data_IF_072105894221
#
_entry.id   IF_072105894221
#
_cell.length_a   1.000
_cell.length_b   1.000
_cell.length_c   1.000
_cell.angle_alpha   90.00
_cell.angle_beta   90.00
_cell.angle_gamma   90.00
#
_symmetry.space_group_name_H-M   'P 1'
#
loop_
_entity.id
_entity.type
_entity.pdbx_description
1 polymer ?
#
# COMPACT_ATOMS: atom_id res chain seq x y z
N UNK A 1 -67.93 -46.23 57.00
CA UNK A 1 -67.19 -45.05 56.62
C UNK A 1 -65.79 -45.35 56.03
N UNK A 2 -64.88 -46.00 56.87
CA UNK A 2 -63.69 -46.46 56.00
C UNK A 2 -63.63 -47.11 54.40
N UNK A 3 -64.15 -48.07 54.09
CA UNK A 3 -64.18 -48.39 52.84
C UNK A 3 -64.85 -47.16 51.89
N UNK A 4 -65.36 -46.53 52.02
CA UNK A 4 -66.51 -45.43 51.08
C UNK A 4 -65.08 -44.38 51.50
N UNK A 5 -64.57 -43.93 52.42
CA UNK A 5 -63.50 -43.08 52.42
C UNK A 5 -62.21 -43.29 51.67
N UNK A 6 -62.14 -44.34 51.42
CA UNK A 6 -60.82 -45.09 50.56
C UNK A 6 -61.19 -45.14 49.62
N UNK A 7 -62.46 -45.54 48.90
CA UNK A 7 -62.66 -45.03 47.62
C UNK A 7 -62.78 -44.05 46.82
N UNK A 8 -63.38 -43.20 47.82
CA UNK A 8 -62.94 -41.45 47.51
C UNK A 8 -61.43 -41.17 47.43
N UNK A 9 -60.89 -41.67 48.45
CA UNK A 9 -59.30 -41.35 47.76
C UNK A 9 -58.56 -42.14 46.89
N UNK A 10 -59.09 -43.43 46.59
CA UNK A 10 -58.63 -43.85 44.99
C UNK A 10 -59.17 -43.36 44.32
N UNK A 11 -60.10 -42.74 43.85
CA UNK A 11 -61.36 -42.50 42.54
C UNK A 11 -60.29 -40.75 42.96
N UNK A 12 -60.13 -40.23 43.83
CA UNK A 12 -58.99 -38.63 43.46
C UNK A 12 -57.61 -38.66 42.97
N UNK A 13 -57.26 -39.82 43.41
CA UNK A 13 -55.30 -40.40 43.38
C UNK A 13 -55.37 -40.72 41.52
N UNK A 14 -56.85 -41.29 41.11
CA UNK A 14 -56.90 -41.82 39.41
C UNK A 14 -57.24 -40.85 38.71
N UNK A 15 -58.03 -39.53 39.37
CA UNK A 15 -58.38 -38.75 38.61
C UNK A 15 -56.98 -38.07 38.29
N UNK A 16 -56.33 -37.69 39.31
CA UNK A 16 -54.96 -36.88 39.31
C UNK A 16 -53.77 -37.53 38.63
N UNK A 17 -54.33 -39.05 38.53
CA UNK A 17 -53.05 -39.34 37.59
C UNK A 17 -53.09 -40.04 36.16
N UNK A 18 -54.47 -39.46 35.90
CA UNK A 18 -55.12 -39.51 34.67
C UNK A 18 -54.82 -38.45 33.91
N UNK A 19 -54.80 -37.31 34.80
CA UNK A 19 -54.73 -35.81 34.25
C UNK A 19 -53.40 -35.60 34.24
N UNK A 20 -52.03 -36.24 35.18
CA UNK A 20 -50.80 -36.29 35.21
C UNK A 20 -50.03 -36.92 33.41
N UNK A 21 -51.02 -37.89 33.17
CA UNK A 21 -50.75 -38.70 32.12
C UNK A 21 -51.35 -38.33 30.49
N UNK A 22 -52.37 -37.64 30.66
CA UNK A 22 -52.71 -36.87 29.79
C UNK A 22 -51.86 -35.28 29.66
N UNK A 23 -51.27 -34.55 30.55
CA UNK A 23 -51.03 -33.61 30.16
C UNK A 23 -49.35 -34.04 29.80
N UNK A 24 -48.89 -35.00 30.52
CA UNK A 24 -47.50 -35.08 30.01
C UNK A 24 -47.42 -35.81 28.42
N UNK A 25 -48.52 -36.37 28.37
CA UNK A 25 -48.65 -36.96 26.70
C UNK A 25 -49.61 -35.50 26.17
N UNK A 26 -49.68 -34.94 26.11
CA UNK A 26 -50.27 -33.84 25.16
C UNK A 26 -48.86 -32.45 25.12
N UNK A 27 -48.25 -32.47 25.90
CA UNK A 27 -47.46 -31.86 26.17
C UNK A 27 -46.09 -31.86 25.19
N UNK A 28 -46.08 -33.15 25.56
CA UNK A 28 -44.44 -33.89 25.15
C UNK A 28 -44.70 -34.42 23.26
N UNK A 29 -45.32 -34.21 23.14
CA UNK A 29 -45.87 -34.83 21.79
C UNK A 29 -45.31 -34.02 20.55
N UNK A 30 -45.26 -32.39 20.88
CA UNK A 30 -45.17 -31.93 20.05
C UNK A 30 -43.40 -31.03 19.91
N UNK A 31 -42.51 -31.79 20.39
CA UNK A 31 -41.24 -31.48 21.06
C UNK A 31 -40.31 -31.90 19.86
N UNK A 32 -40.54 -31.77 18.53
CA UNK A 32 -40.02 -31.74 17.36
C UNK A 32 -39.23 -30.81 16.81
N UNK A 33 -38.33 -31.02 15.77
CA UNK A 33 -37.20 -29.72 15.31
C UNK A 33 -37.83 -28.38 15.26
N UNK A 34 -37.13 -27.52 15.49
CA UNK A 34 -37.45 -25.87 15.38
C UNK A 34 -37.11 -25.30 14.09
N UNK A 35 -37.72 -24.60 13.65
CA UNK A 35 -37.69 -24.09 12.47
C UNK A 35 -38.09 -22.41 12.28
N UNK A 36 -38.73 -21.79 13.36
CA UNK A 36 -38.28 -20.59 13.32
C UNK A 36 -38.23 -20.20 14.90
N UNK A 37 -37.87 -18.61 14.90
CA UNK A 37 -37.80 -18.05 16.26
C UNK A 37 -38.45 -18.33 17.52
N UNK A 38 -40.00 -17.94 16.82
CA UNK A 38 -41.14 -18.36 17.73
C UNK A 38 -41.45 -19.43 18.51
N UNK A 39 -40.82 -20.13 18.00
CA UNK A 39 -41.08 -21.69 18.60
C UNK A 39 -40.64 -22.00 20.19
N UNK A 40 -39.38 -21.83 20.01
CA UNK A 40 -38.46 -21.06 21.30
C UNK A 40 -39.70 -20.41 22.66
N UNK A 41 -39.79 -19.15 22.25
CA UNK A 41 -40.94 -18.37 23.39
C UNK A 41 -42.32 -19.34 23.52
N UNK A 42 -42.90 -19.96 22.21
CA UNK A 42 -44.23 -20.85 22.58
C UNK A 42 -44.05 -21.75 23.34
N UNK A 43 -42.79 -22.62 22.89
CA UNK A 43 -42.61 -23.93 23.95
C UNK A 43 -42.44 -23.59 25.29
N UNK A 44 -41.29 -22.17 25.46
CA UNK A 44 -40.97 -21.88 26.88
C UNK A 44 -42.23 -21.32 27.54
N UNK A 45 -43.56 -20.30 26.93
CA UNK A 45 -44.54 -20.06 27.51
C UNK A 45 -45.57 -21.62 27.88
N UNK A 46 -45.49 -22.68 26.90
CA UNK A 46 -46.12 -23.68 26.95
C UNK A 46 -45.96 -24.70 28.69
N UNK A 47 -44.39 -24.72 28.63
CA UNK A 47 -43.94 -25.36 29.48
C UNK A 47 -43.95 -24.59 31.23
N UNK A 48 -44.02 -23.78 31.07
CA UNK A 48 -44.29 -22.62 32.15
C UNK A 48 -45.58 -21.95 32.59
N UNK A 49 -46.51 -22.78 31.31
CA UNK A 49 -47.23 -22.95 31.91
C UNK A 49 -47.98 -23.92 32.35
N UNK A 50 -47.81 -25.08 32.10
CA UNK A 50 -47.50 -26.39 32.20
C UNK A 50 -47.21 -26.77 34.26
N UNK A 51 -45.89 -26.08 34.35
CA UNK A 51 -45.25 -25.66 35.39
C UNK A 51 -46.15 -24.78 36.80
N UNK A 52 -46.67 -23.86 36.27
CA UNK A 52 -48.11 -23.28 36.80
C UNK A 52 -49.19 -24.05 36.83
N UNK A 53 -49.80 -25.05 36.32
CA UNK A 53 -50.99 -26.06 36.76
C UNK A 53 -50.22 -27.04 37.38
N UNK A 54 -49.17 -27.41 36.87
CA UNK A 54 -48.78 -28.45 38.48
C UNK A 54 -48.73 -28.01 39.68
N UNK A 55 -47.74 -26.39 40.12
CA UNK A 55 -47.63 -26.11 41.32
C UNK A 55 -49.08 -25.82 41.76
N UNK A 56 -50.25 -25.44 40.87
CA UNK A 56 -51.64 -25.31 41.59
C UNK A 56 -52.49 -26.31 42.13
N UNK A 57 -52.04 -27.58 41.39
CA UNK A 57 -52.44 -29.10 41.89
C UNK A 57 -51.42 -29.73 42.73
N UNK A 58 -50.25 -29.31 42.71
CA UNK A 58 -50.09 -29.85 44.02
C UNK A 58 -50.25 -29.45 45.57
N UNK A 59 -51.01 -28.59 45.68
CA UNK A 59 -51.74 -28.44 46.81
C UNK A 59 -53.00 -29.73 46.66
N UNK A 60 -53.41 -29.52 46.02
CA UNK A 60 -54.38 -31.12 45.63
C UNK A 60 -53.90 -32.20 46.46
N UNK A 61 -52.81 -32.58 45.88
CA UNK A 61 -51.94 -33.78 46.03
C UNK A 61 -51.16 -33.91 47.69
N UNK A 62 -51.03 -32.29 47.78
CA UNK A 62 -50.58 -32.53 49.20
C UNK A 62 -51.27 -32.77 50.35
N UNK A 63 -52.54 -32.25 50.00
CA UNK A 63 -54.00 -32.57 51.13
C UNK A 63 -54.77 -33.90 50.93
N UNK A 64 -54.08 -34.54 49.94
CA UNK A 64 -54.30 -36.22 49.53
C UNK A 64 -53.86 -36.72 50.34
N UNK A 65 -52.46 -36.05 50.44
CA UNK A 65 -51.89 -37.17 51.45
C UNK A 65 -51.73 -36.75 52.77
N UNK A 66 -51.85 -35.88 53.10
CA UNK A 66 -52.65 -35.53 54.49
C UNK A 66 -53.28 -35.85 55.03
N UNK A 67 -54.75 -36.50 54.15
CA UNK A 67 -55.87 -37.03 54.34
C UNK A 67 -55.71 -38.78 54.70
N UNK A 68 -54.62 -39.06 54.17
CA UNK A 68 -54.29 -40.40 53.86
C UNK A 68 -53.44 -40.77 55.36
N UNK A 69 -52.56 -39.69 55.71
CA UNK A 69 -52.26 -40.02 57.41
C UNK A 69 -52.97 -39.05 58.45
N UNK A 70 -53.80 -38.26 58.39
CA UNK A 70 -54.07 -37.66 59.36
C UNK A 70 -55.28 -38.56 60.78
N UNK A 71 -55.77 -39.80 59.98
CA UNK A 71 -57.34 -40.48 61.12
C UNK A 71 -56.32 -41.95 61.10
N UNK A 72 -55.63 -41.80 62.51
CA UNK A 72 -55.62 -42.87 63.33
C UNK A 72 -55.64 -44.44 63.40
N UNK A 73 -56.12 -44.91 62.13
CA UNK A 73 -56.45 -45.80 61.47
C UNK A 73 -54.96 -45.98 60.49
N UNK A 74 -54.77 -47.48 60.55
CA UNK A 74 -53.57 -48.06 59.73
C UNK A 74 -53.84 -47.58 58.34
N UNK A 75 -52.86 -46.82 57.54
CA UNK A 75 -53.13 -46.52 56.52
C UNK A 75 -53.19 -47.95 55.33
N UNK A 76 -54.22 -47.94 54.46
CA UNK A 76 -54.21 -49.12 53.71
C UNK A 76 -52.74 -48.89 52.69
N UNK A 77 -52.17 -50.68 52.76
CA UNK A 77 -50.80 -50.35 52.22
C UNK A 77 -50.89 -50.23 50.56
N UNK A 78 -52.20 -50.81 49.93
CA UNK A 78 -52.46 -50.48 48.60
C UNK A 78 -52.71 -49.04 48.03
N UNK A 79 -52.81 -48.41 49.28
CA UNK A 79 -53.26 -47.17 48.93
C UNK A 79 -51.96 -45.74 49.38
N UNK A 80 -50.91 -46.35 50.27
CA UNK A 80 -50.11 -46.33 50.84
C UNK A 80 -49.13 -45.96 48.68
N UNK A 81 -48.89 -47.52 48.33
CA UNK A 81 -48.76 -47.75 47.20
C UNK A 81 -48.51 -47.08 46.19
N UNK A 82 -50.37 -46.29 46.18
CA UNK A 82 -51.01 -45.93 44.71
C UNK A 82 -50.19 -44.37 45.15
N UNK A 83 -50.26 -43.30 46.43
CA UNK A 83 -49.73 -42.48 46.66
C UNK A 83 -48.22 -42.69 46.21
N UNK A 84 -47.57 -43.28 46.76
CA UNK A 84 -46.12 -43.64 46.22
C UNK A 84 -45.82 -43.51 44.93
N UNK A 85 -46.78 -44.21 43.67
CA UNK A 85 -46.42 -44.11 42.18
C UNK A 85 -47.02 -42.60 41.56
N UNK A 86 -48.17 -42.38 42.24
CA UNK A 86 -48.37 -40.42 41.80
C UNK A 86 -47.62 -39.40 42.20
N UNK A 87 -47.11 -39.67 43.36
CA UNK A 87 -46.18 -38.67 43.85
C UNK A 87 -44.60 -38.84 43.07
N UNK A 88 -44.20 -40.20 42.39
CA UNK A 88 -42.94 -40.48 41.81
C UNK A 88 -43.29 -39.98 40.83
N UNK A 89 -44.40 -40.24 39.86
CA UNK A 89 -44.71 -39.73 38.62
C UNK A 89 -44.78 -38.38 38.76
N UNK A 90 -45.35 -37.68 39.52
CA UNK A 90 -45.67 -36.32 39.78
C UNK A 90 -44.22 -35.39 39.25
N UNK A 91 -43.11 -35.71 40.47
CA UNK A 91 -41.98 -35.88 40.58
C UNK A 91 -40.72 -35.90 39.45
N UNK A 92 -41.37 -36.66 38.50
CA UNK A 92 -41.06 -37.31 37.14
C UNK A 92 -41.09 -35.72 36.24
N UNK A 93 -42.54 -35.93 35.99
CA UNK A 93 -42.99 -34.79 35.14
C UNK A 93 -42.69 -33.38 35.58
N UNK A 94 -42.80 -32.99 37.08
CA UNK A 94 -42.34 -31.77 37.10
C UNK A 94 -40.34 -31.28 36.75
N UNK A 95 -39.75 -32.83 37.06
CA UNK A 95 -38.19 -32.80 36.83
C UNK A 95 -37.93 -32.20 35.21
N UNK A 96 -38.85 -33.10 34.44
CA UNK A 96 -38.79 -33.01 32.68
C UNK A 96 -39.40 -31.56 32.65
N UNK A 97 -40.46 -30.75 33.02
CA UNK A 97 -40.73 -29.89 32.93
C UNK A 97 -39.78 -28.50 32.92
N UNK A 98 -39.22 -28.72 34.71
CA UNK A 98 -37.98 -27.65 34.84
C UNK A 98 -36.99 -27.86 33.80
N UNK A 99 -36.43 -29.27 33.28
CA UNK A 99 -35.08 -29.32 32.20
C UNK A 99 -35.29 -28.95 30.77
N UNK A 100 -36.78 -28.85 30.46
CA UNK A 100 -37.66 -28.02 29.56
C UNK A 100 -37.35 -26.53 29.42
N UNK A 101 -38.02 -26.29 30.85
CA UNK A 101 -37.47 -24.71 30.65
C UNK A 101 -36.40 -24.53 31.26
N UNK A 102 -35.77 -24.80 31.56
CA UNK A 102 -33.83 -24.73 31.16
C UNK A 102 -33.73 -24.95 29.71
N UNK A 103 -33.72 -25.73 29.43
CA UNK A 103 -33.45 -25.90 27.92
C UNK A 103 -34.19 -25.37 26.91
N UNK A 104 -35.45 -24.52 26.83
CA UNK A 104 -35.62 -23.65 25.68
C UNK A 104 -35.33 -21.89 26.08
N UNK A 105 -35.37 -21.79 27.38
CA UNK A 105 -34.51 -20.76 28.28
C UNK A 105 -33.18 -20.35 27.69
N UNK A 106 -32.49 -21.28 27.51
CA UNK A 106 -31.14 -21.39 27.27
C UNK A 106 -30.87 -21.08 25.77
N UNK A 107 -31.45 -22.33 25.31
CA UNK A 107 -31.74 -21.73 23.41
C UNK A 107 -31.88 -20.68 23.22
N UNK A 108 -33.37 -20.01 23.71
CA UNK A 108 -33.43 -18.50 23.84
C UNK A 108 -32.23 -17.47 23.26
N UNK A 109 -31.52 -17.38 24.68
CA UNK A 109 -30.47 -16.79 25.28
C UNK A 109 -29.11 -16.91 23.80
N UNK A 110 -29.24 -18.19 23.98
CA UNK A 110 -28.30 -18.24 22.70
C UNK A 110 -28.55 -17.50 21.40
N UNK A 111 -29.89 -17.68 21.06
CA UNK A 111 -30.37 -17.14 19.64
C UNK A 111 -30.23 -16.05 20.02
N UNK A 112 -30.49 -15.18 20.75
CA UNK A 112 -30.98 -13.44 20.96
C UNK A 112 -29.15 -13.20 20.57
N UNK A 113 -27.99 -13.84 21.57
CA UNK A 113 -26.38 -13.85 21.52
C UNK A 113 -26.06 -14.00 20.13
N UNK A 114 -26.88 -14.94 19.37
CA UNK A 114 -26.49 -15.32 17.64
C UNK A 114 -26.65 -14.10 17.44
N UNK A 115 -28.18 -13.49 16.96
CA UNK A 115 -28.14 -12.32 16.71
C UNK A 115 -27.48 -11.06 16.68
N UNK A 116 -27.22 -10.65 17.81
CA UNK A 116 -26.40 -9.53 18.72
C UNK A 116 -24.66 -9.74 17.54
N UNK A 117 -24.16 -10.69 17.80
CA UNK A 117 -23.10 -11.41 17.24
C UNK A 117 -22.60 -11.02 16.07
N UNK A 118 -23.88 -11.88 14.99
CA UNK A 118 -23.78 -11.24 13.61
C UNK A 118 -24.04 -9.81 13.22
N UNK A 119 -25.04 -9.12 13.82
CA UNK A 119 -25.04 -7.95 14.00
C UNK A 119 -23.74 -6.94 14.05
N UNK A 120 -23.11 -7.24 15.10
CA UNK A 120 -21.52 -6.58 15.31
C UNK A 120 -20.70 -6.16 14.20
N UNK A 121 -20.81 -8.02 14.35
CA UNK A 121 -19.91 -8.73 12.83
C UNK A 121 -20.17 -8.01 11.56
N UNK A 122 -20.96 -8.31 10.98
CA UNK A 122 -21.61 -7.25 10.07
C UNK A 122 -20.94 -6.03 9.82
N UNK A 123 -21.30 -5.19 10.67
CA UNK A 123 -21.57 -3.97 11.39
C UNK A 123 -19.54 -3.58 11.29
N UNK A 124 -18.95 -4.37 11.64
CA UNK A 124 -17.35 -4.26 11.36
C UNK A 124 -17.05 -5.11 9.95
N UNK A 125 -17.55 -5.90 9.60
CA UNK A 125 -17.08 -5.68 7.78
C UNK A 125 -17.81 -5.00 6.89
N UNK A 126 -18.77 -3.93 7.16
CA UNK A 126 -18.92 -2.96 6.53
C UNK A 126 -18.09 -2.29 6.51
N UNK A 127 -17.52 -1.38 8.09
CA UNK A 127 -16.40 -1.40 8.43
C UNK A 127 -15.08 -1.11 7.55
N UNK A 128 -14.84 -2.29 7.51
CA UNK A 128 -13.45 -3.03 6.43
C UNK A 128 -13.54 -2.71 5.38
N UNK A 129 -14.70 -3.17 5.05
CA UNK A 129 -14.83 -2.90 3.28
C UNK A 129 -14.92 -1.82 2.44
N UNK A 130 -15.41 -0.80 3.77
CA UNK A 130 -15.05 0.50 3.67
C UNK A 130 -13.39 0.71 3.42
N UNK A 131 -13.07 0.60 4.17
CA UNK A 131 -11.66 1.01 4.38
C UNK A 131 -10.49 0.23 3.41
N UNK A 132 -11.22 -0.77 2.69
CA UNK A 132 -9.98 -1.39 1.84
C UNK A 132 -10.33 -1.24 0.11
N UNK A 133 -11.83 -0.75 -0.14
CA UNK A 133 -12.43 -0.48 -0.96
C UNK A 133 -12.77 0.97 -1.12
N UNK A 134 -12.90 2.01 -0.36
CA UNK A 134 -13.16 3.63 -0.06
C UNK A 134 -11.42 3.84 -1.37
N UNK A 135 -12.50 4.35 -2.35
CA UNK A 135 -11.43 4.77 -3.57
C UNK A 135 -11.31 6.20 -3.16
N UNK A 136 -10.06 6.17 -2.14
CA UNK A 136 -9.31 7.36 -1.81
C UNK A 136 -8.31 7.67 -2.83
N UNK A 137 -8.34 8.92 -3.41
CA UNK A 137 -6.88 9.18 -3.80
C UNK A 137 -6.10 9.73 -3.17
N UNK A 138 -5.27 8.25 -2.57
CA UNK A 138 -4.61 8.42 -1.09
C UNK A 138 -3.62 7.49 -0.80
N UNK A 139 -3.43 6.81 -2.68
CA UNK A 139 -1.83 6.22 -2.70
C UNK A 139 -1.13 7.06 -3.67
N UNK A 140 -1.08 8.13 -3.46
CA UNK A 140 -0.31 8.90 -4.54
C UNK A 140 1.34 9.18 -4.10
N UNK A 141 1.53 9.30 -3.38
CA UNK A 141 3.13 8.84 -2.38
C UNK A 141 3.21 8.00 -1.23
N UNK A 142 4.58 7.74 -0.87
CA UNK A 142 4.88 6.49 0.14
C UNK A 142 4.49 6.60 1.24
N UNK A 143 3.99 8.03 1.95
CA UNK A 143 3.58 8.58 3.69
C UNK A 143 2.10 7.43 3.59
N UNK A 144 1.58 8.40 2.36
CA UNK A 144 -0.09 7.90 2.31
C UNK A 144 -0.71 6.49 2.41
N UNK A 145 0.33 5.81 1.33
CA UNK A 145 0.36 4.47 1.46
C UNK A 145 0.66 3.41 2.80
N UNK A 146 1.75 4.39 3.51
CA UNK A 146 1.94 3.65 4.89
C UNK A 146 1.16 3.99 5.87
N UNK A 147 0.30 4.78 6.03
CA UNK A 147 -0.78 5.37 6.62
C UNK A 147 -2.16 4.26 6.51
N UNK A 148 -2.22 4.16 4.98
CA UNK A 148 -3.13 3.69 4.83
C UNK A 148 -3.46 2.05 5.01
N UNK A 149 -2.06 1.31 5.05
CA UNK A 149 -1.37 -0.07 5.68
C UNK A 149 -1.45 0.16 7.27
N UNK A 150 -1.21 0.86 7.98
CA UNK A 150 -0.89 0.99 9.28
C UNK A 150 -2.68 1.29 9.50
N UNK A 151 -3.41 1.95 9.11
CA UNK A 151 -4.74 1.96 9.33
C UNK A 151 -5.42 0.71 9.43
N UNK A 152 -5.52 -0.19 8.48
CA UNK A 152 -6.08 -1.17 8.08
C UNK A 152 -5.24 -2.61 8.71
N UNK A 153 -4.49 -3.00 8.73
CA UNK A 153 -3.41 -3.71 10.15
C UNK A 153 -4.12 -3.33 11.52
N UNK A 154 -3.98 -2.22 12.11
CA UNK A 154 -4.67 -1.55 13.40
C UNK A 154 -6.07 -1.63 13.86
N UNK A 155 -7.08 -1.89 12.33
CA UNK A 155 -8.49 -2.09 12.49
C UNK A 155 -8.50 -3.21 12.74
N UNK A 156 -7.69 -4.63 11.98
CA UNK A 156 -7.59 -5.91 11.63
C UNK A 156 -7.42 -6.45 13.36
N UNK A 157 -6.07 -5.45 14.01
CA UNK A 157 -5.58 -6.27 15.13
C UNK A 157 -6.38 -6.01 16.47
N UNK A 158 -7.18 -5.08 16.06
CA UNK A 158 -8.47 -4.71 17.33
C UNK A 158 -9.52 -5.28 17.66
N UNK A 159 -9.73 -5.99 16.13
CA UNK A 159 -10.93 -6.80 16.35
C UNK A 159 -10.89 -8.03 17.03
N UNK A 160 -11.92 -7.98 17.92
CA UNK A 160 -12.23 -9.49 18.84
C UNK A 160 -12.38 -10.88 18.12
N UNK A 161 -10.96 -11.46 17.97
CA UNK A 161 -11.41 -13.03 17.13
C UNK A 161 -12.03 -13.94 17.49
N UNK A 162 -12.71 -13.84 19.24
CA UNK A 162 -13.56 -14.67 19.89
C UNK A 162 -14.84 -14.34 19.19
N UNK A 163 -15.72 -13.38 18.47
CA UNK A 163 -16.87 -13.40 18.20
C UNK A 163 -17.27 -13.88 17.20
N UNK A 164 -16.22 -14.53 16.36
CA UNK A 164 -16.25 -15.36 14.91
C UNK A 164 -16.74 -16.80 15.25
N UNK A 165 -15.45 -17.07 16.50
CA UNK A 165 -15.59 -18.38 17.23
C UNK A 165 -16.85 -18.53 17.70
N UNK A 166 -17.48 -17.68 18.38
CA UNK A 166 -18.21 -17.89 19.03
C UNK A 166 -19.58 -17.87 18.50
N UNK A 167 -20.04 -17.42 17.50
CA UNK A 167 -21.00 -17.35 16.24
C UNK A 167 -21.08 -19.19 15.49
N UNK A 168 -20.22 -19.38 15.45
CA UNK A 168 -20.08 -20.59 15.31
C UNK A 168 -20.15 -22.28 16.26
N UNK A 169 -19.93 -21.86 17.36
CA UNK A 169 -20.04 -22.52 18.54
C UNK A 169 -21.74 -22.36 18.72
N UNK A 170 -21.85 -21.43 18.94
CA UNK A 170 -23.74 -21.38 18.92
C UNK A 170 -24.68 -22.08 18.07
N UNK A 171 -24.15 -21.84 16.60
CA UNK A 171 -24.08 -22.24 15.61
C UNK A 171 -24.74 -24.11 15.64
N UNK A 172 -23.22 -24.69 16.27
CA UNK A 172 -23.29 -26.00 16.34
C UNK A 172 -23.92 -26.39 17.64
N UNK A 173 -23.88 -25.89 18.34
CA UNK A 173 -24.97 -25.66 19.79
C UNK A 173 -26.43 -26.01 19.09
N UNK A 174 -26.72 -25.03 18.63
CA UNK A 174 -28.32 -25.15 18.14
C UNK A 174 -28.61 -26.32 17.51
N UNK A 175 -27.88 -26.42 16.27
CA UNK A 175 -28.06 -27.75 15.79
C UNK A 175 -27.68 -29.18 16.28
N UNK A 176 -26.64 -29.38 17.31
CA UNK A 176 -27.16 -31.04 18.11
C UNK A 176 -28.20 -30.60 18.49
N UNK A 177 -29.26 -29.48 18.81
CA UNK A 177 -30.84 -29.90 19.51
C UNK A 177 -31.91 -29.85 18.39
N UNK A 178 -31.14 -29.76 17.06
CA UNK A 178 -32.22 -30.06 15.76
C UNK A 178 -32.84 -28.60 15.85
N UNK A 179 -32.02 -27.60 16.11
CA UNK A 179 -32.88 -26.10 15.92
C UNK A 179 -32.45 -26.24 14.29
N UNK A 180 -32.94 -26.09 13.43
CA UNK A 180 -32.71 -25.97 12.05
C UNK A 180 -33.57 -24.68 11.54
N UNK A 181 -33.18 -23.04 11.57
CA UNK A 181 -33.88 -22.12 11.68
C UNK A 181 -33.64 -21.94 10.16
N UNK A 182 -34.03 -21.78 8.97
CA UNK A 182 -33.13 -21.62 7.82
C UNK A 182 -33.15 -20.06 7.46
N UNK A 183 -33.55 -19.26 7.70
CA UNK A 183 -33.21 -17.81 7.96
C UNK A 183 -31.75 -17.19 8.70
N UNK A 184 -31.55 -17.82 9.74
CA UNK A 184 -30.39 -17.40 10.82
C UNK A 184 -29.14 -18.96 9.59
N UNK A 185 -29.89 -20.23 9.58
CA UNK A 185 -28.61 -20.84 8.76
C UNK A 185 -28.03 -19.77 7.75
N UNK A 186 -28.89 -19.76 6.79
CA UNK A 186 -28.55 -18.33 5.60
C UNK A 186 -28.24 -16.91 5.87
N UNK A 187 -28.35 -16.48 6.97
CA UNK A 187 -27.37 -15.53 7.95
C UNK A 187 -25.94 -15.66 8.23
N UNK A 188 -25.75 -16.74 9.13
CA UNK A 188 -24.38 -17.58 9.02
C UNK A 188 -23.76 -17.48 8.03
N UNK A 189 -24.15 -18.47 7.05
CA UNK A 189 -23.70 -18.73 5.77
C UNK A 189 -23.35 -17.63 5.16
N UNK A 190 -23.53 -16.75 5.07
CA UNK A 190 -23.65 -15.21 4.10
C UNK A 190 -22.38 -14.75 5.08
N UNK A 191 -22.78 -14.44 5.75
CA UNK A 191 -21.51 -13.98 7.13
C UNK A 191 -20.17 -14.88 6.95
N UNK A 192 -20.10 -15.96 6.94
CA UNK A 192 -18.87 -16.47 6.37
C UNK A 192 -18.09 -16.17 5.33
N UNK A 193 -19.37 -16.39 4.12
CA UNK A 193 -18.93 -16.22 2.71
C UNK A 193 -18.45 -14.84 2.61
N UNK A 194 -18.71 -13.57 3.55
CA UNK A 194 -18.43 -12.97 2.94
C UNK A 194 -16.92 -12.36 3.97
N UNK A 195 -17.01 -12.81 5.55
CA UNK A 195 -15.83 -13.38 6.20
C UNK A 195 -14.35 -13.15 5.55
N UNK A 196 -14.35 -14.42 4.43
CA UNK A 196 -13.22 -15.48 3.43
C UNK A 196 -13.11 -14.22 2.51
N UNK A 197 -14.25 -13.88 1.57
CA UNK A 197 -13.73 -13.18 1.15
C UNK A 197 -13.14 -11.63 1.40
N UNK A 198 -13.57 -10.94 2.22
CA UNK A 198 -13.24 -9.54 2.72
C UNK A 198 -11.68 -9.83 3.48
N UNK A 199 -11.09 -11.13 3.81
CA UNK A 199 -9.97 -11.30 4.76
C UNK A 199 -9.13 -11.54 3.54
N UNK A 200 -9.47 -12.35 2.22
CA UNK A 200 -8.67 -12.32 1.45
C UNK A 200 -8.23 -11.01 0.39
N UNK A 201 -9.28 -10.31 0.12
CA UNK A 201 -9.02 -9.06 -0.34
C UNK A 201 -8.56 -7.90 0.70
N UNK A 202 -8.47 -7.90 2.23
CA UNK A 202 -7.51 -7.54 2.76
C UNK A 202 -5.73 -7.94 2.45
N UNK A 203 -5.74 -8.99 2.16
CA UNK A 203 -4.57 -9.84 1.44
C UNK A 203 -4.23 -9.19 0.96
N UNK A 204 -5.31 -8.85 -0.29
CA UNK A 204 -4.49 -8.43 -1.62
C UNK A 204 -4.17 -6.97 -1.58
N UNK A 205 -5.26 -6.58 -0.98
CA UNK A 205 -4.94 -4.74 -0.81
C UNK A 205 -3.43 -4.57 0.13
N UNK A 206 -2.92 -5.29 1.24
CA UNK A 206 -2.02 -5.00 2.09
C UNK A 206 -0.79 -5.59 1.24
N UNK A 207 -0.85 -6.69 0.01
CA UNK A 207 0.41 -6.97 -0.89
C UNK A 207 0.56 -5.59 -1.92
N UNK A 208 -0.47 -5.33 -2.57
CA UNK A 208 -0.55 -3.82 -3.18
C UNK A 208 0.10 -2.60 -2.48
N UNK A 209 -0.28 -2.39 -0.93
CA UNK A 209 0.45 -1.54 -0.60
C UNK A 209 1.79 -1.52 -0.17
N UNK A 210 2.20 -2.91 -0.10
CA UNK A 210 3.65 -3.27 0.42
C UNK A 210 4.38 -2.97 -1.03
N UNK A 211 3.80 -4.02 -2.38
CA UNK A 211 4.49 -3.21 -3.96
C UNK A 211 4.66 -1.92 -4.03
N UNK A 212 3.63 -1.18 -3.85
CA UNK A 212 3.64 0.55 -3.80
C UNK A 212 4.65 1.09 -3.30
N UNK A 213 4.89 0.78 -2.00
CA UNK A 213 5.88 1.25 -0.68
C UNK A 213 7.30 0.64 -1.02
N UNK A 214 7.49 -0.60 -1.98
CA UNK A 214 8.68 -0.83 -2.61
C UNK A 214 9.22 -0.24 -3.52
N UNK A 215 8.20 0.36 -4.72
CA UNK A 215 8.61 0.90 -6.02
C UNK A 215 8.84 2.50 -5.54
N UNK A 216 8.36 2.99 -4.28
CA UNK A 216 9.08 4.24 -3.98
C UNK A 216 10.10 4.37 -3.12
N UNK A 217 10.65 3.65 -2.13
CA UNK A 217 11.56 3.03 -1.50
C UNK A 217 12.49 3.02 -2.68
N UNK A 218 12.81 2.35 -3.92
CA UNK A 218 13.38 2.35 -4.59
C UNK A 218 13.95 3.31 -5.61
N UNK A 219 12.67 4.01 -5.83
CA UNK A 219 12.98 5.16 -6.43
C UNK A 219 13.64 6.65 -5.53
N UNK A 220 13.09 6.01 -4.30
CA UNK A 220 13.50 6.95 -3.47
C UNK A 220 15.39 6.97 -3.21
N UNK A 221 15.99 5.80 -3.26
CA UNK A 221 17.03 4.99 -3.23
C UNK A 221 17.84 5.57 -4.46
N UNK A 222 17.01 5.37 -5.91
CA UNK A 222 17.79 5.84 -6.72
C UNK A 222 17.91 7.74 -7.17
N UNK A 223 17.56 8.01 -6.74
CA UNK A 223 17.47 9.32 -6.31
C UNK A 223 18.61 9.90 -5.84
N UNK A 224 18.93 9.62 -4.61
CA UNK A 224 19.86 9.98 -3.68
C UNK A 224 21.27 9.44 -4.32
N UNK A 225 21.40 7.41 -4.84
CA UNK A 225 22.78 7.64 -5.58
C UNK A 225 22.56 8.20 -6.43
N UNK A 226 22.09 8.76 -7.19
CA UNK A 226 22.23 9.89 -7.98
C UNK A 226 22.58 11.20 -7.64
N UNK A 227 22.05 11.56 -6.20
CA UNK A 227 22.59 13.22 -6.36
C UNK A 227 24.06 12.69 -5.63
N UNK A 228 24.39 12.04 -4.70
CA UNK A 228 25.61 11.61 -4.47
C UNK A 228 26.78 11.14 -5.59
N UNK A 229 26.35 10.44 -6.80
CA UNK A 229 27.27 10.78 -7.89
C UNK A 229 27.25 11.79 -8.59
N UNK A 230 26.30 13.04 -8.87
CA UNK A 230 26.02 13.87 -9.17
C UNK A 230 27.41 14.85 -8.07
N UNK A 231 26.81 15.36 -6.99
CA UNK A 231 28.23 15.79 -5.83
C UNK A 231 29.75 14.94 -6.12
N UNK A 232 29.75 14.07 -6.61
CA UNK A 232 30.89 13.42 -6.93
C UNK A 232 31.56 13.91 -7.98
N UNK A 233 30.49 13.16 -9.26
CA UNK A 233 31.30 13.67 -10.71
C UNK A 233 31.48 15.77 -10.73
N UNK A 234 30.67 16.76 -9.85
CA UNK A 234 30.95 17.91 -10.19
C UNK A 234 31.95 18.21 -9.45
N UNK A 235 32.61 17.21 -8.18
CA UNK A 235 33.96 17.60 -7.92
C UNK A 235 35.38 17.48 -8.43
N UNK A 236 35.28 16.22 -9.58
CA UNK A 236 36.27 15.33 -10.51
C UNK A 236 35.77 16.88 -11.60
N UNK A 237 35.51 16.68 -12.25
CA UNK A 237 35.01 17.55 -13.43
C UNK A 237 35.56 19.56 -12.85
N UNK A 238 35.42 20.15 -11.93
CA UNK A 238 35.83 21.05 -11.29
C UNK A 238 37.21 20.80 -11.20
N UNK A 239 37.88 19.79 -10.39
CA UNK A 239 39.28 19.94 -10.01
C UNK A 239 39.97 19.97 -11.76
N UNK A 240 39.31 18.63 -12.67
CA UNK A 240 39.95 18.99 -13.75
C UNK A 240 39.85 19.91 -14.58
N UNK A 241 38.54 20.56 -14.49
CA UNK A 241 38.73 21.85 -15.34
C UNK A 241 39.93 23.18 -15.01
N UNK A 242 40.01 23.30 -13.22
CA UNK A 242 40.79 23.75 -13.41
C UNK A 242 42.37 23.48 -13.60
N UNK A 243 42.62 22.06 -13.30
CA UNK A 243 44.06 22.18 -14.21
C UNK A 243 44.07 21.40 -15.22
N UNK A 244 43.36 22.07 -16.28
CA UNK A 244 43.30 22.00 -17.19
C UNK A 244 43.37 20.68 -18.12
N UNK A 245 42.70 19.84 -17.80
CA UNK A 245 42.68 18.34 -17.53
C UNK A 245 41.39 18.12 -18.63
N UNK A 246 41.48 17.40 -19.51
CA UNK A 246 40.16 17.07 -20.49
C UNK A 246 39.86 15.72 -21.12
N UNK A 247 38.71 15.58 -21.54
CA UNK A 247 38.60 14.13 -22.30
C UNK A 247 39.41 13.64 -22.49
N UNK A 248 40.38 14.14 -23.88
CA UNK A 248 41.40 13.69 -24.44
C UNK A 248 42.83 12.94 -23.90
N UNK A 249 42.86 14.11 -22.32
CA UNK A 249 43.54 13.65 -21.50
C UNK A 249 43.61 12.82 -20.71
N UNK A 250 42.03 12.34 -19.94
CA UNK A 250 42.02 10.85 -19.56
C UNK A 250 40.82 10.22 -20.57
N UNK A 251 40.87 9.58 -21.13
CA UNK A 251 39.95 8.61 -22.11
C UNK A 251 39.40 8.05 -21.42
N UNK A 252 39.51 6.80 -20.31
CA UNK A 252 38.67 5.88 -19.96
C UNK A 252 37.80 6.64 -18.59
N UNK A 253 38.13 7.63 -18.11
CA UNK A 253 37.45 8.75 -16.91
C UNK A 253 35.70 9.35 -18.34
N UNK A 254 35.96 9.69 -19.13
CA UNK A 254 35.58 10.37 -19.92
C UNK A 254 34.92 9.20 -20.51
N UNK A 255 34.64 8.31 -21.04
CA UNK A 255 34.03 7.24 -21.45
C UNK A 255 33.28 6.83 -20.27
N UNK A 256 33.36 6.36 -19.20
CA UNK A 256 32.84 6.07 -18.03
C UNK A 256 31.79 7.09 -17.59
N UNK A 257 32.43 8.09 -17.39
CA UNK A 257 31.39 9.29 -16.94
C UNK A 257 30.16 9.15 -18.40
N UNK A 258 30.29 9.29 -19.41
CA UNK A 258 29.67 9.45 -20.77
C UNK A 258 28.59 8.48 -20.39
N UNK A 259 28.69 7.31 -20.49
CA UNK A 259 27.95 6.17 -20.14
C UNK A 259 26.93 6.44 -18.36
N UNK A 260 27.69 7.13 -17.69
CA UNK A 260 26.54 7.30 -16.14
C UNK A 260 25.52 8.16 -16.51
N UNK A 261 26.21 9.51 -17.54
CA UNK A 261 25.49 10.40 -17.86
C UNK A 261 23.98 10.11 -18.32
N UNK A 262 24.66 8.78 -19.61
CA UNK A 262 23.03 8.95 -20.45
C UNK A 262 22.68 7.68 -19.56
N UNK A 263 22.69 6.69 -18.86
CA UNK A 263 22.05 6.43 -17.60
C UNK A 263 21.26 6.68 -16.67
N UNK A 264 22.00 8.42 -15.96
CA UNK A 264 20.61 8.98 -15.32
C UNK A 264 19.98 9.87 -16.43
N UNK A 265 20.31 10.52 -17.49
CA UNK A 265 19.41 10.58 -18.49
C UNK A 265 18.47 9.92 -18.91
N UNK A 266 18.28 8.41 -19.00
CA UNK A 266 17.00 7.88 -19.23
C UNK A 266 16.22 7.57 -17.75
N UNK A 267 17.25 7.54 -16.59
CA UNK A 267 16.54 7.68 -15.62
C UNK A 267 15.81 8.82 -15.05
N UNK A 268 15.92 9.97 -15.50
CA UNK A 268 15.27 11.12 -15.17
C UNK A 268 14.26 11.31 -16.01
N UNK A 269 13.53 10.10 -17.16
CA UNK A 269 13.16 10.19 -18.28
C UNK A 269 11.85 9.58 -17.86
N UNK A 270 12.39 8.55 -17.03
CA UNK A 270 11.35 7.82 -15.98
C UNK A 270 10.97 8.44 -15.12
N UNK A 271 11.31 9.01 -13.94
CA UNK A 271 10.62 9.96 -13.42
C UNK A 271 9.69 10.88 -13.94
N UNK A 272 9.96 11.75 -15.10
CA UNK A 272 9.18 12.38 -15.93
C UNK A 272 7.90 11.68 -16.39
N UNK A 273 8.31 10.33 -16.83
CA UNK A 273 6.91 9.58 -17.35
C UNK A 273 5.85 9.42 -15.73
N UNK A 274 6.55 8.79 -14.70
CA UNK A 274 5.59 8.50 -13.72
C UNK A 274 4.80 9.98 -13.42
N UNK A 275 5.69 11.09 -13.57
CA UNK A 275 4.98 12.46 -13.36
C UNK A 275 3.66 12.85 -14.08
N UNK A 276 4.14 12.46 -15.17
CA UNK A 276 3.12 12.79 -16.47
C UNK A 276 1.71 11.20 -16.06
N UNK A 277 2.21 10.26 -15.50
CA UNK A 277 0.80 8.90 -15.69
C UNK A 277 0.40 9.53 -14.18
N UNK A 278 0.82 10.09 -13.25
CA UNK A 278 0.20 10.62 -11.93
C UNK A 278 -0.81 11.53 -11.85
N UNK A 279 -0.68 12.32 -13.16
CA UNK A 279 -1.49 13.65 -13.82
C UNK A 279 -2.26 13.15 -14.42
N UNK A 280 -2.58 11.91 -15.17
CA UNK A 280 -3.34 11.53 -15.92
C UNK A 280 -4.36 10.81 -15.31
N UNK A 281 -3.88 10.07 -13.59
CA UNK A 281 -4.79 9.57 -13.20
C UNK A 281 -5.35 10.13 -11.98
N UNK A 282 -5.42 11.78 -12.22
CA UNK A 282 -5.84 12.40 -11.52
C UNK A 282 -4.94 12.56 -9.99
N UNK A 283 -3.84 12.65 -9.76
CA UNK A 283 -3.09 12.65 -8.79
C UNK A 283 -2.04 13.91 -8.90
N UNK A 284 -3.20 14.56 -8.98
CA UNK A 284 -2.15 15.99 -8.93
C UNK A 284 -0.96 16.62 -7.78
N UNK A 285 -1.70 16.24 -6.55
CA UNK A 285 -0.81 16.99 -5.49
C UNK A 285 0.50 15.74 -5.39
N UNK A 286 0.77 14.53 -5.17
CA UNK A 286 1.49 14.02 -5.68
C UNK A 286 2.68 14.30 -6.54
N UNK A 287 2.22 14.26 -8.15
CA UNK A 287 2.28 14.61 -9.32
C UNK A 287 2.93 16.20 -8.73
N UNK A 288 2.67 16.77 -8.00
CA UNK A 288 3.27 18.55 -7.80
C UNK A 288 4.59 18.23 -6.52
N UNK A 289 4.41 16.77 -5.34
CA UNK A 289 5.14 17.07 -4.50
C UNK A 289 5.88 15.92 -5.69
N UNK A 290 6.68 15.44 -6.20
CA UNK A 290 7.51 15.09 -7.01
C UNK A 290 8.19 15.49 -7.96
N UNK A 291 7.74 16.24 -8.71
CA UNK A 291 7.62 17.71 -10.17
C UNK A 291 8.73 18.25 -9.53
N UNK A 292 8.40 19.03 -7.98
CA UNK A 292 8.95 20.08 -7.22
C UNK A 292 10.83 19.19 -7.28
N UNK A 293 10.67 18.36 -6.55
CA UNK A 293 11.99 17.75 -6.30
C UNK A 293 12.91 17.39 -7.42
N UNK A 294 11.82 16.75 -8.49
CA UNK A 294 12.37 16.43 -10.16
C UNK A 294 12.98 17.60 -10.43
N UNK A 295 12.72 18.72 -10.53
CA UNK A 295 12.90 20.26 -11.88
C UNK A 295 14.24 20.54 -10.81
N UNK A 296 14.61 20.35 -9.56
CA UNK A 296 15.96 20.78 -8.63
C UNK A 296 16.52 19.82 -8.98
N UNK A 297 16.38 18.60 -9.15
CA UNK A 297 17.30 17.51 -9.37
C UNK A 297 18.16 17.56 -10.87
N UNK A 298 17.02 18.15 -11.96
CA UNK A 298 17.34 18.11 -13.25
C UNK A 298 17.89 19.12 -13.79
N UNK A 299 17.68 20.55 -12.97
CA UNK A 299 18.73 22.04 -12.93
C UNK A 299 20.23 21.59 -12.44
N UNK A 300 20.59 20.74 -11.85
CA UNK A 300 21.72 20.61 -11.08
C UNK A 300 21.99 19.54 -12.63
N UNK A 301 21.80 18.30 -12.59
CA UNK A 301 22.08 17.44 -13.51
C UNK A 301 22.50 18.13 -15.19
N UNK A 302 21.41 19.25 -15.40
CA UNK A 302 22.05 20.40 -16.65
C UNK A 302 23.27 20.87 -16.44
N UNK A 303 23.17 21.57 -15.16
CA UNK A 303 24.68 22.29 -14.53
C UNK A 303 25.74 21.27 -14.95
N UNK A 304 25.60 20.31 -14.53
CA UNK A 304 26.76 18.73 -14.16
C UNK A 304 26.95 18.85 -15.68
N UNK A 305 25.80 18.82 -16.86
CA UNK A 305 26.24 17.94 -17.77
C UNK A 305 26.47 19.23 -18.87
N UNK A 306 26.76 20.68 -18.24
CA UNK A 306 27.19 21.48 -19.17
C UNK A 306 28.49 21.96 -18.86
N UNK A 307 29.18 21.53 -17.56
CA UNK A 307 30.65 21.59 -17.23
C UNK A 307 31.33 19.91 -17.85
N UNK A 308 30.48 18.89 -18.14
CA UNK A 308 31.58 18.19 -18.75
C UNK A 308 31.50 18.46 -20.23
N UNK A 309 30.39 18.98 -20.61
CA UNK A 309 30.78 19.42 -21.85
C UNK A 309 31.51 19.99 -22.13
N UNK A 310 32.31 21.14 -21.20
CA UNK A 310 33.63 21.58 -21.59
C UNK A 310 34.62 20.95 -21.23
N UNK A 311 34.63 19.76 -20.25
CA UNK A 311 35.59 19.18 -20.04
C UNK A 311 35.81 17.90 -21.38
N UNK A 312 34.85 17.92 -21.99
CA UNK A 312 34.92 17.17 -23.33
C UNK A 312 35.63 18.32 -24.54
N UNK A 313 36.40 19.41 -24.75
CA UNK A 313 37.01 20.37 -25.55
C UNK A 313 38.16 19.62 -25.40
N UNK A 314 38.67 19.93 -26.91
CA UNK A 314 40.02 19.34 -27.27
C UNK A 314 41.17 20.23 -26.20
N UNK A 315 41.99 19.45 -25.69
CA UNK A 315 43.07 20.01 -24.87
C UNK A 315 44.23 20.92 -25.66
N UNK A 316 44.39 20.52 -26.99
CA UNK A 316 45.22 21.20 -27.98
C UNK A 316 44.65 22.32 -27.97
N UNK A 317 43.76 22.69 -28.63
CA UNK A 317 42.74 24.00 -28.76
C UNK A 317 43.62 25.01 -28.46
N UNK A 318 43.25 25.42 -27.07
CA UNK A 318 43.83 26.66 -26.35
C UNK A 318 45.35 27.25 -26.72
N UNK A 319 46.23 26.15 -26.13
CA UNK A 319 47.59 26.68 -26.44
C UNK A 319 47.75 26.64 -28.34
N UNK A 320 47.33 25.78 -28.89
CA UNK A 320 47.24 26.01 -30.53
C UNK A 320 46.57 27.50 -30.87
N UNK A 321 45.48 27.60 -30.89
CA UNK A 321 45.30 29.33 -30.74
C UNK A 321 45.98 30.11 -30.07
N UNK A 322 46.56 30.42 -28.88
CA UNK A 322 47.52 31.28 -28.51
C UNK A 322 48.57 31.23 -29.44
N UNK A 323 49.22 30.01 -30.13
CA UNK A 323 50.59 30.27 -30.59
C UNK A 323 50.25 31.17 -31.66
N UNK A 324 49.13 30.54 -32.40
CA UNK A 324 48.50 31.22 -33.92
C UNK A 324 47.72 32.53 -33.78
N UNK A 325 47.77 32.92 -32.52
CA UNK A 325 47.39 34.35 -32.65
C UNK A 325 48.50 35.29 -32.56
N UNK A 326 49.60 34.66 -31.14
CA UNK A 326 50.93 35.37 -31.02
C UNK A 326 51.78 35.84 -32.61
N UNK A 327 51.62 34.40 -33.51
CA UNK A 327 52.64 34.48 -34.65
C UNK A 327 52.06 35.41 -35.33
N UNK A 328 50.99 35.46 -35.54
CA UNK A 328 49.79 36.60 -36.87
C UNK A 328 50.42 37.93 -36.04
N UNK A 329 50.20 38.51 -34.75
CA UNK A 329 50.60 39.38 -34.23
C UNK A 329 52.04 39.85 -34.88
N UNK A 330 52.92 38.77 -35.06
CA UNK A 330 54.23 38.95 -35.29
C UNK A 330 54.58 39.54 -36.58
N UNK A 331 53.89 38.44 -37.15
CA UNK A 331 54.15 39.02 -38.46
C UNK A 331 53.36 40.20 -39.04
N UNK A 332 52.37 40.25 -38.48
CA UNK A 332 51.46 41.92 -38.67
C UNK A 332 52.24 43.02 -38.17
N UNK A 333 53.16 42.77 -37.07
CA UNK A 333 54.33 43.68 -36.76
C UNK A 333 55.40 43.72 -37.88
N UNK A 334 55.71 42.85 -38.05
CA UNK A 334 56.95 42.81 -39.25
C UNK A 334 56.54 43.79 -40.38
N UNK A 335 55.63 43.12 -40.88
CA UNK A 335 54.48 43.78 -42.57
C UNK A 335 55.28 44.74 -42.72
N UNK A 336 55.61 46.32 -41.55
CA UNK A 336 56.24 47.41 -42.46
C UNK A 336 57.54 47.21 -42.68
N UNK A 337 58.60 46.51 -42.42
CA UNK A 337 59.77 46.05 -42.78
C UNK A 337 59.67 45.51 -44.34
N UNK A 338 58.85 45.21 -45.25
CA UNK A 338 58.91 44.78 -46.44
C UNK A 338 58.91 45.96 -47.14
N UNK A 339 58.46 47.65 -46.84
CA UNK A 339 58.79 48.74 -47.61
C UNK A 339 59.60 48.98 -47.86
N UNK A 340 60.14 49.27 -49.46
CA UNK A 340 61.25 49.15 -49.85
C UNK A 340 61.90 51.03 -49.90
N UNK A 341 63.07 50.51 -48.61
CA UNK A 341 63.68 51.93 -47.97
C UNK A 341 64.53 52.15 -48.69
N UNK A 342 65.93 51.75 -49.95
CA UNK A 342 66.78 52.02 -50.41
C UNK A 342 66.86 51.33 -52.07
N UNK A 343 67.53 51.58 -52.17
CA UNK A 343 68.06 51.47 -53.88
C UNK A 343 69.26 50.82 -53.83
N UNK A 344 70.12 50.39 -52.75
CA UNK A 344 71.28 49.47 -52.27
C UNK A 344 70.50 47.96 -52.76
N UNK A 345 71.26 47.35 -53.61
CA UNK A 345 71.17 45.82 -53.84
C UNK A 345 71.81 44.84 -52.68
N UNK A 346 72.22 45.00 -52.06
CA UNK A 346 72.44 44.47 -50.81
C UNK A 346 71.18 44.61 -49.44
N UNK A 347 70.60 46.24 -49.26
CA UNK A 347 69.41 46.70 -48.64
C UNK A 347 68.52 45.67 -49.22
N UNK A 348 68.46 45.16 -50.64
CA UNK A 348 67.21 44.98 -51.19
C UNK A 348 66.82 43.30 -51.16
N UNK A 349 67.89 43.00 -51.08
CA UNK A 349 68.51 41.38 -51.06
C UNK A 349 67.84 40.82 -49.63
N UNK A 350 68.65 41.63 -48.57
CA UNK A 350 67.91 41.61 -47.43
C UNK A 350 66.54 41.30 -46.95
N UNK A 351 66.06 42.59 -47.70
CA UNK A 351 64.60 42.67 -47.35
C UNK A 351 63.83 41.53 -47.94
N UNK A 352 63.77 41.29 -49.67
CA UNK A 352 63.54 40.07 -49.97
C UNK A 352 63.85 38.76 -48.74
N UNK A 353 65.05 38.76 -48.53
CA UNK A 353 64.89 37.35 -47.51
C UNK A 353 64.28 37.34 -46.60
N UNK A 354 63.69 38.69 -45.94
CA UNK A 354 62.97 38.76 -44.49
C UNK A 354 61.48 38.20 -45.34
N UNK A 355 61.25 39.48 -46.58
CA UNK A 355 59.92 38.80 -47.07
C UNK A 355 59.46 37.01 -47.35
N UNK A 356 60.25 36.57 -47.93
CA UNK A 356 60.77 35.02 -48.07
C UNK A 356 60.26 33.87 -46.87
N UNK A 357 60.65 35.13 -45.31
CA UNK A 357 60.59 34.16 -44.00
C UNK A 357 59.33 34.39 -43.71
N UNK A 358 58.93 35.50 -43.94
CA UNK A 358 57.76 35.93 -43.52
C UNK A 358 56.45 35.22 -44.02
N UNK A 359 56.81 35.06 -45.63
CA UNK A 359 56.26 34.24 -46.15
C UNK A 359 55.53 32.65 -45.97
N UNK A 360 57.12 32.31 -45.50
CA UNK A 360 57.40 31.05 -45.33
C UNK A 360 56.52 30.62 -43.69
N UNK A 361 56.47 31.72 -42.77
CA UNK A 361 55.86 31.59 -41.70
C UNK A 361 54.39 31.51 -41.39
N UNK A 362 53.49 32.08 -42.44
CA UNK A 362 52.08 32.32 -43.12
C UNK A 362 52.22 31.26 -43.81
N UNK A 363 52.49 30.25 -45.04
CA UNK A 363 52.52 28.96 -45.20
C UNK A 363 52.44 27.75 -44.06
N UNK A 364 53.66 27.90 -43.17
CA UNK A 364 53.51 26.63 -42.37
C UNK A 364 52.56 26.61 -41.27
N UNK A 365 51.76 27.57 -41.00
CA UNK A 365 50.78 28.19 -39.78
C UNK A 365 49.58 27.79 -40.70
N UNK A 366 49.31 27.77 -42.04
CA UNK A 366 48.03 27.73 -42.77
C UNK A 366 47.20 26.48 -42.52
N UNK A 367 47.73 25.11 -42.20
CA UNK A 367 46.91 24.31 -41.65
C UNK A 367 46.34 24.36 -40.24
N UNK A 368 47.22 24.88 -39.81
CA UNK A 368 46.72 25.23 -37.76
C UNK A 368 45.64 25.83 -37.74
N UNK A 369 46.14 27.14 -38.57
CA UNK A 369 44.90 28.12 -38.65
C UNK A 369 43.63 27.34 -39.46
N UNK A 370 43.52 27.11 -40.31
CA UNK A 370 42.27 25.62 -40.61
C UNK A 370 41.49 24.99 -39.53
N UNK A 371 42.64 24.18 -38.99
CA UNK A 371 42.64 23.33 -37.47
C UNK A 371 41.92 24.46 -36.60
N UNK A 372 42.13 25.75 -36.27
CA UNK A 372 41.37 26.14 -35.17
C UNK A 372 40.25 26.59 -35.27
N UNK A 373 40.05 26.97 -36.48
CA UNK A 373 38.70 27.56 -37.11
C UNK A 373 37.74 26.39 -37.32
N UNK A 374 37.90 24.93 -37.76
CA UNK A 374 37.14 23.81 -38.02
C UNK A 374 36.95 23.21 -36.36
N UNK A 375 37.77 23.40 -35.40
CA UNK A 375 37.72 22.80 -34.21
C UNK A 375 37.05 23.84 -33.47
N UNK A 376 37.44 25.28 -33.28
CA UNK A 376 36.61 26.20 -32.84
C UNK A 376 35.32 25.91 -32.84
N UNK A 377 35.08 26.10 -34.48
CA UNK A 377 33.31 26.00 -34.91
C UNK A 377 32.54 24.98 -34.17
N UNK A 378 33.30 23.94 -34.25
CA UNK A 378 32.80 21.99 -33.17
C UNK A 378 32.59 22.73 -31.67
N UNK A 379 33.23 23.63 -31.27
CA UNK A 379 33.48 24.14 -29.69
C UNK A 379 32.53 24.30 -29.06
N UNK A 380 31.86 25.65 -30.20
CA UNK A 380 30.75 26.18 -30.41
C UNK A 380 29.55 25.61 -30.16
N UNK A 381 29.67 24.72 -31.41
CA UNK A 381 28.35 23.88 -31.79
C UNK A 381 27.70 23.03 -31.00
N UNK A 382 29.27 22.50 -29.87
CA UNK A 382 28.77 21.54 -28.69
C UNK A 382 28.45 21.94 -27.41
N UNK A 383 28.50 23.16 -27.49
CA UNK A 383 28.57 23.94 -26.45
C UNK A 383 29.19 23.58 -25.14
N UNK A 384 30.42 23.11 -25.40
CA UNK A 384 31.69 23.30 -24.54
C UNK A 384 32.57 24.01 -24.30
N UNK A 385 31.95 25.62 -24.32
CA UNK A 385 32.24 26.87 -23.98
C UNK A 385 31.05 27.63 -23.88
N UNK A 386 30.97 28.68 -22.45
CA UNK A 386 30.42 29.71 -22.34
C UNK A 386 30.17 30.59 -22.94
N UNK A 387 31.08 30.97 -23.81
CA UNK A 387 31.22 32.56 -24.46
C UNK A 387 30.99 32.04 -25.81
N UNK A 388 30.25 31.43 -26.18
CA UNK A 388 30.11 31.06 -27.47
C UNK A 388 30.31 32.26 -28.60
N UNK A 389 30.13 33.30 -28.44
CA UNK A 389 29.48 34.28 -29.42
C UNK A 389 31.15 34.78 -28.96
N UNK A 390 32.16 35.36 -27.85
CA UNK A 390 33.34 36.03 -28.18
C UNK A 390 33.85 34.88 -28.67
N UNK A 391 34.23 33.65 -28.73
CA UNK A 391 34.66 32.44 -28.98
C UNK A 391 35.01 32.31 -30.55
N UNK A 392 33.35 32.85 -31.31
CA UNK A 392 33.34 33.14 -32.52
C UNK A 392 33.72 34.04 -33.11
N UNK A 393 33.46 35.51 -32.38
CA UNK A 393 34.36 36.61 -32.84
C UNK A 393 35.83 36.52 -33.17
N UNK A 394 36.50 35.90 -31.66
CA UNK A 394 37.68 35.49 -32.08
C UNK A 394 38.24 34.75 -33.36
N UNK A 395 37.67 33.68 -33.52
CA UNK A 395 37.63 32.75 -34.47
C UNK A 395 37.95 33.62 -36.01
N UNK A 396 36.89 34.48 -35.86
CA UNK A 396 36.53 35.23 -37.34
C UNK A 396 37.47 36.01 -37.36
N UNK A 397 37.71 36.91 -36.07
CA UNK A 397 39.05 37.44 -36.64
C UNK A 397 40.56 36.98 -36.65
N UNK A 398 40.36 35.89 -35.57
CA UNK A 398 41.92 35.23 -36.55
C UNK A 398 41.72 34.95 -37.99
N UNK A 399 40.87 34.67 -38.29
CA UNK A 399 40.58 34.45 -40.00
C UNK A 399 40.76 35.61 -40.87
N UNK A 400 40.53 36.94 -40.31
CA UNK A 400 40.29 38.03 -41.04
C UNK A 400 41.71 38.27 -40.85
N UNK A 401 42.87 37.91 -39.93
CA UNK A 401 43.73 38.68 -39.93
C UNK A 401 44.62 37.73 -40.55
N UNK A 402 44.66 36.45 -40.75
CA UNK A 402 45.49 35.51 -41.63
C UNK A 402 45.16 36.15 -43.23
N UNK A 403 43.82 36.22 -43.29
CA UNK A 403 43.56 36.18 -44.80
C UNK A 403 43.85 37.86 -45.39
N UNK A 404 44.33 39.26 -44.55
CA UNK A 404 44.80 40.02 -44.69
C UNK A 404 45.90 39.80 -44.56
N UNK A 405 46.88 39.37 -43.86
CA UNK A 405 48.26 38.80 -44.08
C UNK A 405 49.09 38.03 -45.04
N UNK A 406 48.07 37.34 -46.22
CA UNK A 406 49.01 36.38 -46.73
C UNK A 406 48.88 36.93 -48.62
N UNK A 407 47.73 38.46 -48.43
CA UNK A 407 48.04 39.12 -49.60
C UNK A 407 48.85 40.29 -49.85
N UNK A 408 49.30 40.67 -48.46
CA UNK A 408 50.85 41.57 -48.12
C UNK A 408 52.22 40.98 -48.63
N UNK A 409 51.93 40.17 -48.20
CA UNK A 409 53.27 39.15 -47.99
C UNK A 409 53.85 38.64 -49.44
#
# INVERSE_FOLDING_TARGET
ETIQRNRLIQEEIRELEDWLMDRERETFLDDGSIFYHEQFRERLEQYQRLQTELTHKEHTLRTLIDRNRQDGTQPSLELTQYLDTLVSNWSSLQKKVDTKISLYSELYKLHEELKELLYQENVWLDALQNRIFTPVNHNADAQEASEELDTIERFIKTHPKANYDRIFEISDRLQAIKVSIPTINSQISQFQLRWDQLHEDVLKRVHTLNAQLSDYQQLGKQIVDMVEWMNHTDTILNSRLRDDVYASDVPSEADKLTVEFNQYDSFLRTIEDKIHALRIVGKHDAARRLDQQFVLIKNQFNQLKNKFRQFQKPSDFEPKYAKLRQILLDVEQNIYTLEIRSDDPDVIHNQLEHCLKLYKILSDIKSDVEYVIRVGRSIVEKGQVDEANDLTRQIDQLKATFNNLGPRV
#
